data_IF_761008183638
#
_entry.id   IF_761008183638
#
_cell.length_a   1.000
_cell.length_b   1.000
_cell.length_c   1.000
_cell.angle_alpha   90.00
_cell.angle_beta   90.00
_cell.angle_gamma   90.00
#
_symmetry.space_group_name_H-M   'P 1'
#
loop_
_entity.id
_entity.type
_entity.pdbx_description
1 polymer ?
#
# COMPACT_ATOMS: atom_id res chain seq x y z
N UNK A 1 41.31 31.65 19.58
CA UNK A 1 39.69 31.44 19.77
C UNK A 1 39.49 30.30 18.10
N UNK A 2 38.54 29.52 18.61
CA UNK A 2 38.58 28.42 17.96
C UNK A 2 37.49 28.54 16.91
N UNK A 3 37.66 28.20 15.61
CA UNK A 3 37.56 27.72 14.53
C UNK A 3 36.11 27.82 14.28
N UNK A 4 35.35 28.55 13.53
CA UNK A 4 34.12 28.20 12.47
C UNK A 4 34.29 27.69 11.32
N UNK A 5 34.08 25.86 11.09
CA UNK A 5 33.73 25.50 9.79
C UNK A 5 32.57 25.86 9.53
N UNK A 6 32.55 26.50 8.31
CA UNK A 6 31.82 26.93 7.15
C UNK A 6 30.46 25.08 7.20
N UNK A 7 30.33 25.01 7.59
CA UNK A 7 29.13 23.48 7.28
C UNK A 7 28.60 23.74 5.97
N UNK A 8 29.22 23.43 4.88
CA UNK A 8 28.21 23.02 3.49
C UNK A 8 26.79 22.31 4.02
N UNK A 9 25.94 23.04 4.12
CA UNK A 9 24.89 22.18 4.23
C UNK A 9 24.42 21.57 2.59
N UNK A 10 24.60 20.57 2.42
CA UNK A 10 24.27 19.26 1.48
C UNK A 10 22.73 19.92 1.37
N UNK A 11 22.21 20.12 0.35
CA UNK A 11 20.64 20.21 -0.25
C UNK A 11 20.55 18.28 0.20
N UNK A 12 20.04 17.85 1.04
CA UNK A 12 19.74 16.22 1.46
C UNK A 12 18.48 16.74 0.29
N UNK A 13 18.26 15.68 -0.91
CA UNK A 13 16.77 15.60 -1.28
C UNK A 13 16.06 15.29 -0.59
N UNK A 14 15.29 16.45 -0.24
CA UNK A 14 13.68 15.73 0.51
C UNK A 14 13.32 14.57 -0.37
N UNK A 15 13.08 13.78 0.69
CA UNK A 15 12.04 13.31 0.33
C UNK A 15 10.84 13.50 0.77
N UNK A 16 9.74 13.87 -0.55
CA UNK A 16 8.47 14.10 -0.86
C UNK A 16 8.16 12.94 -0.42
N UNK A 17 7.58 12.58 1.14
CA UNK A 17 6.75 11.61 1.34
C UNK A 17 5.30 12.32 0.37
N UNK A 18 4.73 11.83 -0.79
CA UNK A 18 3.51 12.67 -0.49
C UNK A 18 2.50 12.15 0.00
N UNK A 19 1.94 13.24 0.58
CA UNK A 19 1.15 13.16 1.38
C UNK A 19 -0.43 11.52 1.18
N UNK A 20 0.25 10.36 1.47
CA UNK A 20 -0.69 9.24 0.65
C UNK A 20 -1.95 9.87 1.49
N UNK A 21 -3.05 9.31 0.82
CA UNK A 21 -4.71 9.65 1.37
C UNK A 21 -4.42 8.42 2.09
N UNK A 22 -5.80 8.38 3.17
CA UNK A 22 -5.88 6.73 4.18
C UNK A 22 -6.28 5.78 3.31
N UNK A 23 -6.59 6.20 2.16
CA UNK A 23 -7.08 4.97 1.44
C UNK A 23 -6.04 4.36 0.70
N UNK A 24 -4.89 5.39 0.35
CA UNK A 24 -4.01 4.90 -0.72
C UNK A 24 -3.16 3.95 0.46
N UNK A 25 -2.95 4.64 1.65
CA UNK A 25 -2.16 3.75 2.31
C UNK A 25 -1.87 2.70 3.00
N UNK A 26 -3.61 2.64 3.23
CA UNK A 26 -3.63 1.02 3.32
C UNK A 26 -4.17 0.32 1.69
N UNK A 27 -4.39 0.64 0.62
CA UNK A 27 -4.27 -0.08 -0.70
C UNK A 27 -2.94 -0.31 -0.73
N UNK A 28 -1.38 0.25 -0.59
CA UNK A 28 -0.27 0.02 -0.56
C UNK A 28 -0.01 -0.89 0.72
N UNK A 29 -0.45 -0.97 1.57
CA UNK A 29 -0.30 -1.59 2.82
C UNK A 29 -0.63 -3.15 2.37
N UNK A 30 -2.02 -3.32 1.99
CA UNK A 30 -2.55 -4.20 1.47
C UNK A 30 -1.42 -4.93 0.37
N UNK A 31 -1.19 -4.19 -0.73
CA UNK A 31 -0.28 -4.53 -2.21
C UNK A 31 1.09 -5.34 -1.80
N UNK A 32 2.16 -4.18 -0.90
CA UNK A 32 2.94 -4.82 0.00
C UNK A 32 2.88 -6.35 0.40
N UNK A 33 1.77 -6.72 1.16
CA UNK A 33 1.78 -8.42 1.78
C UNK A 33 1.33 -9.15 0.63
N UNK A 34 0.56 -8.87 -0.31
CA UNK A 34 0.26 -9.50 -0.89
C UNK A 34 1.20 -9.72 -2.28
N UNK A 35 2.08 -8.70 -2.57
CA UNK A 35 3.55 -9.24 -3.27
C UNK A 35 4.55 -9.95 -2.66
N UNK A 36 4.43 -9.93 -1.23
CA UNK A 36 5.24 -10.68 -0.68
C UNK A 36 4.77 -11.89 -0.15
N UNK A 37 3.56 -12.69 0.33
CA UNK A 37 2.81 -13.74 0.56
C UNK A 37 2.04 -13.78 0.24
N UNK A 38 1.47 -13.63 -1.05
CA UNK A 38 0.52 -14.00 -2.19
C UNK A 38 0.73 -14.94 -2.54
N UNK A 39 -0.55 -15.91 -2.71
CA UNK A 39 -0.56 -17.29 -3.65
C UNK A 39 -1.10 -16.88 -5.14
N UNK A 40 -0.22 -17.11 -6.31
CA UNK A 40 -0.96 -17.00 -7.43
C UNK A 40 -1.61 -17.67 -7.46
N UNK A 41 -2.75 -17.59 -8.21
CA UNK A 41 -3.69 -18.48 -9.21
C UNK A 41 -4.07 -17.90 -10.84
N UNK A 42 -5.39 -18.86 -11.43
CA UNK A 42 -5.29 -18.13 -12.64
C UNK A 42 -6.44 -17.16 -12.53
N UNK A 43 -6.97 -16.99 -11.30
CA UNK A 43 -8.21 -16.02 -11.30
C UNK A 43 -7.68 -14.35 -10.69
N UNK A 44 -6.44 -14.28 -10.17
CA UNK A 44 -5.67 -13.39 -9.72
C UNK A 44 -4.80 -14.33 -8.16
N UNK A 45 -3.95 -13.01 -7.60
CA UNK A 45 -3.48 -13.28 -6.39
C UNK A 45 -4.29 -13.45 -5.07
N UNK A 46 -4.11 -14.90 -4.17
CA UNK A 46 -4.98 -15.17 -2.97
C UNK A 46 -4.03 -13.70 -2.13
N UNK A 47 -4.98 -12.88 -1.73
CA UNK A 47 -4.84 -12.11 -0.26
C UNK A 47 -4.51 -13.14 0.50
N UNK A 48 -3.06 -13.29 1.55
CA UNK A 48 -3.05 -13.97 2.33
C UNK A 48 -3.37 -13.44 3.81
N UNK A 49 -3.67 -14.47 5.14
CA UNK A 49 -4.60 -14.14 5.91
C UNK A 49 -4.30 -12.80 6.62
N UNK A 50 -5.45 -11.92 6.14
CA UNK A 50 -5.01 -10.79 6.83
C UNK A 50 -5.96 -10.36 8.31
N UNK A 51 -4.93 -9.14 8.95
CA UNK A 51 -5.46 -9.57 10.16
C UNK A 51 -6.00 -7.38 10.15
N UNK A 52 -6.49 -6.97 10.38
CA UNK A 52 -7.34 -5.55 10.12
C UNK A 52 -6.58 -4.82 11.15
N UNK A 53 -5.78 -5.10 12.41
CA UNK A 53 -5.47 -4.11 13.03
C UNK A 53 -4.10 -4.04 12.46
N UNK A 54 -3.30 -4.97 12.53
CA UNK A 54 -1.89 -5.27 11.64
C UNK A 54 -1.99 -4.16 10.53
N UNK A 55 -3.00 -4.33 9.40
CA UNK A 55 -2.70 -3.28 8.53
C UNK A 55 -3.22 -2.21 8.17
N UNK A 56 -3.67 -1.63 10.02
CA UNK A 56 -4.02 -0.67 10.20
C UNK A 56 -2.86 0.36 11.23
N UNK A 57 -2.15 -0.45 11.59
CA UNK A 57 -0.96 -0.07 12.61
C UNK A 57 -0.38 -0.07 11.08
N UNK A 58 0.51 -1.00 10.08
CA UNK A 58 1.43 -0.75 9.00
C UNK A 58 0.99 0.57 8.17
N UNK A 59 -0.22 0.97 8.65
CA UNK A 59 -0.74 2.24 7.41
C UNK A 59 -0.73 3.33 8.06
N UNK A 60 -0.92 3.35 9.30
CA UNK A 60 -1.52 4.82 10.37
C UNK A 60 -2.57 5.12 10.12
N UNK A 61 -3.83 4.17 9.84
CA UNK A 61 -4.96 4.75 9.70
C UNK A 61 -5.58 4.05 11.46
N UNK A 62 -6.90 4.44 11.55
CA UNK A 62 -7.80 3.73 12.15
C UNK A 62 -8.44 2.49 11.42
N UNK A 63 -8.51 1.50 12.43
CA UNK A 63 -9.53 0.40 11.81
C UNK A 63 -10.31 0.16 11.03
N UNK A 64 -11.37 1.47 11.18
CA UNK A 64 -12.56 1.99 10.58
C UNK A 64 -12.30 2.37 8.86
N UNK A 65 -11.36 3.00 8.60
CA UNK A 65 -10.45 3.40 7.89
C UNK A 65 -10.30 2.29 6.81
N UNK A 66 -10.01 1.40 7.21
CA UNK A 66 -9.36 0.04 6.39
C UNK A 66 -10.40 -1.01 6.39
N UNK A 67 -11.58 -1.51 6.76
CA UNK A 67 -12.83 -1.81 6.28
C UNK A 67 -13.45 -0.85 5.29
N UNK A 68 -13.21 0.39 5.34
CA UNK A 68 -13.89 0.84 4.44
C UNK A 68 -13.32 1.24 2.84
N UNK A 69 -11.52 1.24 3.01
CA UNK A 69 -10.85 0.76 2.54
C UNK A 69 -11.57 0.00 1.39
N UNK A 70 -11.03 -1.61 1.98
CA UNK A 70 -11.37 -2.39 1.37
C UNK A 70 -12.91 -2.69 0.38
N UNK A 71 -14.06 -2.11 0.93
CA UNK A 71 -15.47 -1.99 0.04
C UNK A 71 -15.18 -1.44 -1.33
N UNK A 72 -14.12 0.08 -0.94
CA UNK A 72 -14.23 0.87 -2.22
C UNK A 72 -12.89 0.25 -3.26
N UNK A 73 -12.13 -0.43 -2.85
CA UNK A 73 -11.30 -1.51 -3.52
C UNK A 73 -12.23 -2.45 -4.36
N UNK A 74 -12.93 -3.00 -3.39
CA UNK A 74 -13.88 -4.22 -4.12
C UNK A 74 -14.56 -3.15 -5.25
N UNK A 75 -15.53 -2.28 -4.70
CA UNK A 75 -16.17 -1.31 -5.91
C UNK A 75 -15.70 -0.68 -7.28
N UNK A 76 -13.55 -0.88 -6.94
CA UNK A 76 -13.16 -0.21 -7.94
C UNK A 76 -12.28 -1.44 -8.91
N UNK A 77 -12.77 -2.45 -8.42
CA UNK A 77 -12.28 -3.95 -9.30
C UNK A 77 -11.19 -4.41 -9.01
N UNK A 78 -10.38 -4.24 -8.22
CA UNK A 78 -9.08 -4.54 -7.90
C UNK A 78 -9.20 -5.92 -6.78
N UNK A 79 -10.49 -5.85 -5.88
CA UNK A 79 -10.39 -6.97 -5.32
C UNK A 79 -11.60 -7.47 -5.67
N UNK A 80 -11.68 -9.12 -5.47
CA UNK A 80 -12.90 -9.82 -5.71
C UNK A 80 -12.62 -11.26 -4.80
N UNK A 81 -13.80 -11.72 -4.78
CA UNK A 81 -13.81 -13.33 -3.92
C UNK A 81 -14.13 -14.60 -5.12
N UNK A 82 -13.30 -15.65 -5.07
CA UNK A 82 -13.51 -17.02 -5.50
C UNK A 82 -14.47 -17.79 -5.23
N UNK A 83 -14.78 -18.81 -5.75
CA UNK A 83 -15.69 -19.57 -5.51
C UNK A 83 -15.56 -20.12 -4.21
N UNK A 84 -14.02 -20.14 -3.57
CA UNK A 84 -13.90 -20.89 -2.81
C UNK A 84 -13.73 -20.02 -1.08
N UNK A 85 -14.37 -18.71 -1.62
CA UNK A 85 -14.42 -17.53 -0.65
C UNK A 85 -13.10 -16.86 0.05
N UNK A 86 -11.98 -17.47 -0.68
CA UNK A 86 -10.98 -16.26 -0.61
C UNK A 86 -10.87 -14.65 -1.04
N UNK A 87 -10.29 -13.87 -0.53
CA UNK A 87 -10.20 -13.01 -0.85
C UNK A 87 -8.79 -12.50 -2.33
N UNK A 88 -9.22 -12.15 -3.41
CA UNK A 88 -8.08 -12.00 -4.19
C UNK A 88 -8.05 -10.88 -4.65
N UNK A 89 -6.77 -10.23 -5.20
CA UNK A 89 -6.21 -9.07 -5.39
C UNK A 89 -6.41 -9.95 -7.08
N UNK A 90 -7.20 -9.30 -8.60
CA UNK A 90 -7.57 -9.33 -9.46
C UNK A 90 -6.56 -9.75 -10.76
N UNK A 91 -5.74 -8.27 -10.71
CA UNK A 91 -4.70 -7.54 -11.45
C UNK A 91 -3.76 -6.64 -10.69
N UNK A 92 -2.82 -7.52 -10.04
CA UNK A 92 -1.64 -7.06 -9.35
C UNK A 92 -0.32 -5.75 -10.11
N UNK A 93 -0.70 -5.98 -11.04
CA UNK A 93 -0.23 -4.29 -12.02
C UNK A 93 -0.84 -3.45 -12.17
N UNK A 94 -2.39 -4.09 -12.71
CA UNK A 94 -2.89 -2.70 -12.65
C UNK A 94 -3.20 -1.90 -11.20
N UNK A 95 -3.58 -2.61 -9.91
CA UNK A 95 -3.61 -2.10 -8.83
C UNK A 95 -1.76 -1.14 -8.46
N UNK A 96 -0.67 -2.01 -8.84
CA UNK A 96 0.18 -1.40 -8.62
C UNK A 96 0.18 0.60 -9.30
N UNK A 97 0.45 0.17 -10.74
CA UNK A 97 -0.43 1.12 -11.54
C UNK A 97 -1.15 2.49 -10.85
N UNK A 98 -2.45 1.81 -10.29
CA UNK A 98 -3.20 2.69 -9.79
C UNK A 98 -2.62 3.45 -8.30
N UNK A 99 -1.90 2.79 -7.91
CA UNK A 99 -0.77 3.01 -6.98
C UNK A 99 0.46 4.03 -6.90
N UNK A 100 0.59 4.23 -8.28
CA UNK A 100 1.40 5.27 -7.89
C UNK A 100 0.98 6.04 -8.88
N UNK A 101 -0.18 5.93 -9.60
CA UNK A 101 -1.33 7.13 -9.68
C UNK A 101 -1.29 8.13 -8.90
N UNK A 102 -1.83 7.26 -7.77
CA UNK A 102 -2.10 7.81 -6.42
C UNK A 102 -1.06 8.91 -5.63
N UNK A 103 0.44 8.74 -6.39
CA UNK A 103 1.37 8.90 -5.33
C UNK A 103 2.34 7.69 -4.54
N UNK A 104 2.14 6.63 -4.58
CA UNK A 104 2.84 5.74 -3.79
C UNK A 104 4.21 5.55 -4.78
N UNK A 105 5.44 6.05 -4.08
CA UNK A 105 6.62 5.17 -4.59
C UNK A 105 6.48 3.90 -4.09
N UNK A 106 6.82 2.80 -5.20
CA UNK A 106 7.09 1.22 -4.85
C UNK A 106 8.19 1.21 -6.20
N UNK A 107 9.33 0.92 -5.13
CA UNK A 107 10.57 0.54 -5.60
C UNK A 107 10.66 -0.90 -5.21
N UNK A 108 9.96 -1.73 -6.40
CA UNK A 108 10.46 -3.65 -6.46
C UNK A 108 11.63 -3.51 -7.24
#
# INVERSE_FOLDING_TARGET
MTSEREVVRQDVPQEVEADLTDETRVALALYLKVYSEGKVTPQGIIVPELNIHKLAHAAEVPNRQVSKTFERLRGKGFLGNLPSGHLVVKNLEEFQQWLVSQGASIDV
#
